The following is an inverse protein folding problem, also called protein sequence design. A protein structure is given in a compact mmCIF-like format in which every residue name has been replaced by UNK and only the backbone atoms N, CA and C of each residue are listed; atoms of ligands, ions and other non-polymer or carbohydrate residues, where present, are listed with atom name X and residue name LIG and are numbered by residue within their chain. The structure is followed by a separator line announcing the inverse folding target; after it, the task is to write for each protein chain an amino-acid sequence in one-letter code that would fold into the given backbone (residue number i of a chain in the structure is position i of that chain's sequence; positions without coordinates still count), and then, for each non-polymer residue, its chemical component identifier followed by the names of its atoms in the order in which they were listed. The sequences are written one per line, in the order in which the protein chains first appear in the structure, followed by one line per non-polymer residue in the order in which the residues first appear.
data_IF_723983067038
#
_entry.id   IF_723983067038
#
_cell.length_a   1.000
_cell.length_b   1.000
_cell.length_c   1.000
_cell.angle_alpha   90.00
_cell.angle_beta   90.00
_cell.angle_gamma   90.00
#
_symmetry.space_group_name_H-M   'P 1'
#
loop_
_entity.id
_entity.type
_entity.pdbx_description
1 polymer ?
#
# COMPACT_ATOMS: atom_id res chain seq x y z
N UNK A 1 -26.09 0.39 3.79
CA UNK A 1 -25.34 0.11 2.27
C UNK A 1 -24.29 0.41 2.66
N UNK A 2 -23.92 -0.94 2.04
CA UNK A 2 -22.29 -0.93 2.29
C UNK A 2 -21.89 0.22 0.74
N UNK A 3 -20.69 1.07 1.00
CA UNK A 3 -20.48 2.13 0.62
C UNK A 3 -20.04 1.58 -1.04
N UNK A 4 -20.69 2.06 -1.95
CA UNK A 4 -20.15 1.20 -3.25
C UNK A 4 -18.96 1.40 -3.94
N UNK A 5 -17.77 2.04 -2.90
CA UNK A 5 -16.87 1.90 -3.21
C UNK A 5 -15.58 1.88 -1.59
N UNK A 6 -16.00 1.01 -1.34
CA UNK A 6 -15.33 0.81 0.00
C UNK A 6 -13.86 0.74 -0.14
N UNK A 7 -12.44 2.08 0.22
CA UNK A 7 -11.71 1.62 0.04
C UNK A 7 -10.62 0.62 0.60
N UNK A 8 -11.33 0.22 1.91
CA UNK A 8 -10.46 -1.00 2.61
C UNK A 8 -10.21 -2.23 1.71
N UNK A 9 -11.70 -2.66 1.29
CA UNK A 9 -11.81 -3.40 0.34
C UNK A 9 -11.20 -3.89 -0.87
N UNK A 10 -10.63 -2.40 -1.30
CA UNK A 10 -9.81 -2.17 -2.90
C UNK A 10 -8.40 -2.16 -2.24
N UNK A 11 -7.90 -1.64 -0.92
CA UNK A 11 -6.77 -1.72 -0.67
C UNK A 11 -6.33 -3.94 -0.41
N UNK A 12 -7.14 -4.19 0.43
CA UNK A 12 -7.01 -5.78 0.52
C UNK A 12 -7.14 -6.18 -1.02
N UNK A 13 -7.68 -5.92 -1.92
CA UNK A 13 -7.77 -6.97 -3.36
C UNK A 13 -6.51 -6.21 -3.73
N UNK A 14 -6.25 -5.23 -3.38
CA UNK A 14 -4.59 -4.58 -4.25
C UNK A 14 -3.26 -5.86 -3.88
N UNK A 15 -3.18 -5.43 -2.38
CA UNK A 15 -2.72 -6.61 -1.83
C UNK A 15 -2.66 -8.38 -2.86
N UNK A 16 -3.79 -8.32 -2.60
CA UNK A 16 -4.04 -9.92 -3.02
C UNK A 16 -3.11 -9.84 -4.75
N UNK A 17 -3.57 -8.90 -5.31
CA UNK A 17 -3.33 -9.31 -6.99
C UNK A 17 -1.57 -9.12 -7.11
N UNK A 18 -1.44 -8.32 -6.11
CA UNK A 18 0.25 -8.10 -6.41
C UNK A 18 0.72 -9.67 -5.48
N UNK A 19 0.29 -10.08 -4.92
CA UNK A 19 0.34 -11.32 -4.39
C UNK A 19 0.35 -12.33 -5.23
N UNK A 20 -0.46 -12.48 -6.12
CA UNK A 20 -0.67 -13.74 -7.13
C UNK A 20 -0.61 -13.59 -8.24
N UNK A 21 0.20 -12.56 -9.05
CA UNK A 21 0.47 -11.68 -10.04
C UNK A 21 1.77 -12.03 -10.42
N UNK A 22 3.06 -12.46 -11.21
CA UNK A 22 3.99 -12.63 -11.55
C UNK A 22 4.66 -11.18 -11.99
N UNK A 23 4.32 -10.19 -12.02
CA UNK A 23 4.11 -8.50 -12.37
C UNK A 23 3.41 -7.55 -11.96
N UNK A 24 4.16 -6.75 -11.47
CA UNK A 24 3.62 -4.94 -11.14
C UNK A 24 2.31 -5.15 -11.87
N UNK A 25 2.72 -4.95 -14.16
CA UNK A 25 1.73 -4.57 -14.60
C UNK A 25 0.63 -5.22 -14.71
N UNK A 26 0.81 -7.06 -14.60
CA UNK A 26 -0.37 -7.32 -14.92
C UNK A 26 -1.31 -7.50 -13.06
N UNK A 27 -0.62 -7.20 -12.28
CA UNK A 27 -1.23 -6.81 -10.99
C UNK A 27 -2.21 -5.64 -11.25
N UNK A 28 -1.42 -4.65 -11.76
CA UNK A 28 -2.42 -3.06 -11.99
C UNK A 28 -3.04 -3.13 -12.92
N UNK A 29 -3.33 -4.40 -14.52
CA UNK A 29 -4.64 -4.68 -14.95
C UNK A 29 -5.68 -5.08 -14.53
N UNK A 30 -5.04 -6.44 -13.91
CA UNK A 30 -6.42 -6.92 -12.63
C UNK A 30 -7.32 -5.87 -12.21
N UNK A 31 -6.16 -5.10 -11.40
CA UNK A 31 -7.01 -4.48 -10.53
C UNK A 31 -7.94 -3.49 -11.07
N UNK A 32 -6.92 -2.47 -12.46
CA UNK A 32 -8.18 -1.93 -12.97
C UNK A 32 -9.01 -1.96 -13.70
N UNK A 33 -9.28 -3.30 -14.45
CA UNK A 33 -10.27 -4.43 -15.00
C UNK A 33 -11.33 -4.03 -13.48
N UNK A 34 -11.27 -4.90 -12.32
CA UNK A 34 -12.03 -5.15 -11.37
C UNK A 34 -12.49 -3.72 -10.88
N UNK A 35 -12.16 -2.36 -10.37
CA UNK A 35 -12.87 -1.45 -10.45
C UNK A 35 -13.16 -0.74 -11.29
N UNK A 36 -13.19 -0.53 -13.14
CA UNK A 36 -14.01 -0.29 -13.95
C UNK A 36 -14.98 -1.39 -14.03
N UNK A 37 -15.07 -2.48 -14.31
CA UNK A 37 -16.28 -3.21 -14.19
C UNK A 37 -17.33 -2.83 -12.67
N UNK A 38 -16.86 -3.46 -11.94
CA UNK A 38 -17.89 -2.71 -10.63
C UNK A 38 -18.21 -1.19 -10.78
N UNK A 39 -17.62 -0.50 -11.31
CA UNK A 39 -17.94 1.42 -11.61
C UNK A 39 -19.25 1.16 -12.31
N UNK A 40 -18.76 0.72 -13.34
CA UNK A 40 -19.99 0.43 -14.93
C UNK A 40 -21.40 -0.02 -13.96
N UNK A 41 -21.28 -1.54 -13.27
CA UNK A 41 -21.85 -2.43 -12.79
C UNK A 41 -22.87 -1.51 -11.64
N UNK A 42 -22.27 0.04 -11.13
CA UNK A 42 -23.11 0.55 -10.49
C UNK A 42 -23.44 1.90 -10.96
N UNK A 43 -23.39 1.83 -12.56
CA UNK A 43 -24.14 3.03 -13.30
C UNK A 43 -23.39 4.17 -12.89
N UNK A 44 -21.74 4.45 -12.36
CA UNK A 44 -21.03 5.49 -12.15
C UNK A 44 -19.82 5.64 -12.49
N UNK A 45 -19.48 5.12 -13.51
CA UNK A 45 -18.47 4.69 -14.60
C UNK A 45 -16.81 5.82 -14.16
N UNK A 46 -17.66 7.21 -13.84
CA UNK A 46 -16.74 8.30 -13.92
C UNK A 46 -16.18 8.45 -12.13
N UNK A 47 -16.88 7.69 -11.54
CA UNK A 47 -16.00 7.40 -10.52
C UNK A 47 -14.82 6.78 -10.40
N UNK A 48 -14.53 5.79 -11.27
CA UNK A 48 -12.78 4.67 -11.60
C UNK A 48 -12.03 6.22 -11.90
N UNK A 49 -11.31 6.22 -10.97
CA UNK A 49 -9.80 7.42 -11.27
C UNK A 49 -8.25 6.43 -11.46
N UNK A 50 -8.02 6.30 -12.81
CA UNK A 50 -6.51 5.42 -12.93
C UNK A 50 -5.51 5.73 -12.53
N UNK A 51 -4.75 7.41 -12.50
CA UNK A 51 -4.05 7.50 -11.27
C UNK A 51 -4.05 7.24 -9.93
N UNK A 52 -5.12 7.24 -9.45
CA UNK A 52 -4.97 7.52 -8.10
C UNK A 52 -5.24 5.60 -7.58
N UNK A 53 -5.84 5.15 -8.78
CA UNK A 53 -5.78 3.02 -8.44
C UNK A 53 -4.23 3.13 -8.78
N UNK A 54 -3.46 3.54 -9.59
CA UNK A 54 -2.06 2.89 -9.46
C UNK A 54 -0.85 3.84 -8.85
N UNK A 55 -1.20 4.95 -8.18
CA UNK A 55 -0.31 5.41 -7.18
C UNK A 55 -1.02 4.49 -5.47
N UNK A 56 -2.28 3.67 -5.16
CA UNK A 56 -2.16 2.56 -4.23
C UNK A 56 -1.38 1.33 -4.46
N UNK A 57 -1.45 0.87 -6.14
CA UNK A 57 -0.69 -0.21 -6.25
C UNK A 57 0.72 0.26 -5.87
N UNK A 58 1.05 0.98 -6.56
CA UNK A 58 2.56 1.26 -6.33
C UNK A 58 2.98 1.37 -4.81
N UNK A 59 2.14 1.88 -4.27
CA UNK A 59 2.60 2.49 -2.14
C UNK A 59 2.59 0.70 -2.00
N UNK A 60 1.24 0.08 -2.06
CA UNK A 60 1.21 -0.96 -1.69
C UNK A 60 2.72 -2.12 -2.38
N UNK A 61 2.53 -2.11 -3.63
CA UNK A 61 4.03 -2.56 -3.55
C UNK A 61 5.61 -2.41 -3.14
N UNK A 62 5.52 -1.44 -2.69
CA UNK A 62 6.57 -0.86 -2.02
C UNK A 62 6.59 -1.11 -0.33
N UNK A 63 5.29 -0.97 -0.04
CA UNK A 63 5.22 -1.68 1.45
C UNK A 63 5.38 -3.32 1.75
N UNK A 64 5.02 -3.65 0.80
CA UNK A 64 5.17 -5.27 0.79
C UNK A 64 6.42 -5.85 0.04
N UNK A 65 7.91 -5.05 0.17
CA UNK A 65 9.28 -4.74 -0.23
C UNK A 65 9.35 -5.10 1.20
N UNK A 66 9.92 -6.80 1.73
CA UNK A 66 10.83 -6.95 2.80
C UNK A 66 11.93 -6.47 3.21
N UNK A 67 12.69 -5.76 2.72
CA UNK A 67 14.22 -5.33 2.75
C UNK A 67 13.88 -3.16 3.27
N UNK A 68 12.25 -2.98 3.17
CA UNK A 68 11.98 -1.85 3.10
C UNK A 68 12.46 -1.59 4.92
N UNK A 69 12.54 -2.07 5.54
CA UNK A 69 12.95 -1.60 6.96
C UNK A 69 14.51 -1.59 7.03
N UNK A 70 15.29 -1.81 6.28
CA UNK A 70 16.82 -1.91 6.18
C UNK A 70 16.75 -0.71 4.88
N UNK A 71 16.52 0.11 4.53
CA UNK A 71 16.27 1.39 3.95
C UNK A 71 16.10 2.72 4.81
N UNK A 72 15.76 2.14 6.08
CA UNK A 72 15.71 3.34 7.48
C UNK A 72 16.25 2.82 8.59
N UNK A 73 16.90 1.58 8.86
CA UNK A 73 17.36 0.60 9.84
C UNK A 73 18.48 0.29 9.94
N UNK A 74 19.58 0.31 10.38
CA UNK A 74 20.41 -0.18 10.23
C UNK A 74 20.75 -1.55 11.06
N UNK A 75 20.98 -2.72 9.88
CA UNK A 75 20.69 -4.43 10.42
C UNK A 75 21.55 -4.76 12.20
N UNK A 76 22.46 -3.43 12.68
CA UNK A 76 22.48 -3.42 13.94
C UNK A 76 21.54 -3.40 15.07
N UNK A 77 20.74 -1.84 14.24
CA UNK A 77 19.52 -1.61 15.58
C UNK A 77 18.72 -2.15 15.26
N UNK A 78 18.53 -3.25 14.23
CA UNK A 78 17.09 -4.26 14.18
C UNK A 78 17.47 -5.22 14.61
N UNK A 79 18.68 -6.03 15.13
CA UNK A 79 18.82 -7.03 15.86
C UNK A 79 19.42 -6.93 17.21
N UNK A 80 18.64 -5.57 18.07
CA UNK A 80 19.53 -5.49 19.36
C UNK A 80 18.44 -5.92 20.10
N UNK A 81 18.41 -5.73 21.52
CA UNK A 81 17.46 -6.50 22.41
C UNK A 81 16.52 -4.79 22.54
N UNK A 82 17.27 -3.63 22.65
CA UNK A 82 16.48 -2.50 22.77
C UNK A 82 15.09 -2.46 21.52
N UNK A 83 15.44 -3.54 20.59
CA UNK A 83 14.38 -3.32 18.73
C UNK A 83 13.16 -4.19 19.25
N UNK A 84 13.88 -5.08 20.14
CA UNK A 84 12.57 -6.06 20.71
C UNK A 84 11.95 -5.91 21.81
N UNK A 85 12.19 -5.05 22.22
CA UNK A 85 11.80 -4.50 23.71
C UNK A 85 11.21 -3.38 23.17
N UNK A 86 10.78 -2.54 22.53
CA UNK A 86 10.00 -1.07 22.34
C UNK A 86 10.89 -0.89 20.62
N UNK A 87 9.80 0.49 20.73
CA UNK A 87 10.10 1.05 19.15
C UNK A 87 11.31 1.96 19.78
N UNK A 88 12.14 2.15 18.26
CA UNK A 88 13.18 2.79 18.22
C UNK A 88 13.24 3.55 17.21
N UNK A 89 13.61 4.70 17.21
CA UNK A 89 13.74 5.65 15.77
C UNK A 89 14.54 5.34 14.85
N UNK A 90 14.58 5.50 13.59
CA UNK A 90 15.34 5.16 12.36
C UNK A 90 16.61 5.36 13.21
N UNK A 91 17.62 4.47 12.34
CA UNK A 91 19.01 5.37 12.34
C UNK A 91 19.52 5.82 11.00
N UNK A 92 19.31 5.05 9.71
CA UNK A 92 20.31 5.39 8.62
C UNK A 92 19.20 6.62 7.83
N UNK A 93 17.55 6.59 7.82
CA UNK A 93 16.97 7.66 7.12
C UNK A 93 15.68 7.92 8.43
N UNK A 94 15.59 9.61 8.56
CA UNK A 94 14.01 9.48 9.34
C UNK A 94 12.84 8.94 8.15
N UNK A 95 11.46 8.33 9.12
CA UNK A 95 10.50 8.12 8.83
C UNK A 95 9.77 9.22 7.69
N UNK A 96 9.26 9.30 6.82
CA UNK A 96 8.48 11.03 6.30
C UNK A 96 7.39 11.32 6.81
N UNK A 97 7.41 11.54 8.41
CA UNK A 97 6.09 11.63 8.89
C UNK A 97 6.19 13.25 9.13
N UNK A 98 5.50 13.57 8.00
CA UNK A 98 4.65 14.77 8.05
C UNK A 98 3.23 14.75 8.88
N UNK A 99 3.65 14.22 10.26
CA UNK A 99 2.29 13.89 11.34
C UNK A 99 2.49 14.16 12.83
N UNK A 100 3.60 14.74 13.31
CA UNK A 100 3.78 15.64 14.37
C UNK A 100 3.05 16.61 14.68
N UNK A 101 1.72 16.99 13.94
CA UNK A 101 0.99 17.50 14.38
C UNK A 101 0.00 17.42 14.97
N UNK A 102 -0.30 16.81 15.90
CA UNK A 102 -1.23 16.75 17.35
C UNK A 102 -1.68 18.48 17.34
N UNK A 103 -3.10 18.52 16.77
CA UNK A 103 -3.80 19.58 16.59
C UNK A 103 -5.08 19.22 16.42
#
# INVERSE_FOLDING_TARGET
MPQAFDHGAHLALALEYLRASPSFDEAAARMESTLKAKAGAAGVPEKYHHTVTLFWMRMIARLMDEELPLSYYSSERLSSDAARLGWLEPDLRPLDDEGDSCN
#
